data_IF_649247446998
#
_entry.id   IF_649247446998
#
_cell.length_a   1.000
_cell.length_b   1.000
_cell.length_c   1.000
_cell.angle_alpha   90.00
_cell.angle_beta   90.00
_cell.angle_gamma   90.00
#
_symmetry.space_group_name_H-M   'P 1'
#
loop_
_entity.id
_entity.type
_entity.pdbx_description
1 polymer ?
#
# COMPACT_ATOMS: atom_id res chain seq x y z
N UNK A 1 17.06 49.11 16.10
CA UNK A 1 15.52 49.23 17.11
C UNK A 1 15.36 47.91 18.00
N UNK A 2 14.65 48.44 18.98
CA UNK A 2 13.98 47.35 19.62
C UNK A 2 13.16 46.61 18.94
N UNK A 3 13.36 45.23 18.31
CA UNK A 3 12.65 44.73 17.76
C UNK A 3 11.06 43.98 18.20
N UNK A 4 10.37 44.11 18.02
CA UNK A 4 8.99 43.27 18.46
C UNK A 4 8.34 42.14 17.65
N UNK A 5 7.52 41.02 18.30
CA UNK A 5 7.09 40.44 17.45
C UNK A 5 5.58 39.82 17.81
N UNK A 6 4.83 40.30 16.65
CA UNK A 6 3.21 39.40 16.75
C UNK A 6 3.27 38.40 16.90
N UNK A 7 2.47 37.52 18.07
CA UNK A 7 2.65 35.96 18.82
C UNK A 7 1.52 35.39 17.55
N UNK A 8 0.95 36.46 17.54
CA UNK A 8 -0.43 35.22 16.37
C UNK A 8 0.28 35.34 15.10
N UNK A 9 0.74 36.32 14.69
CA UNK A 9 1.18 35.97 13.48
C UNK A 9 2.52 35.15 13.33
N UNK A 10 2.99 35.05 14.38
CA UNK A 10 4.58 33.82 14.63
C UNK A 10 3.45 32.13 14.81
N UNK A 11 2.74 32.43 15.40
CA UNK A 11 1.69 30.84 15.37
C UNK A 11 1.33 30.38 13.87
N UNK A 12 0.59 31.76 13.49
CA UNK A 12 0.33 31.62 11.87
C UNK A 12 1.36 30.52 11.51
N UNK A 13 2.35 31.39 11.09
CA UNK A 13 3.61 30.92 10.73
C UNK A 13 3.74 29.05 11.01
N UNK A 14 3.97 29.11 12.37
CA UNK A 14 4.22 27.91 12.66
C UNK A 14 3.05 27.08 12.22
N UNK A 15 1.66 27.24 12.36
CA UNK A 15 0.80 26.88 11.63
C UNK A 15 0.70 26.29 10.12
N UNK A 16 1.48 27.60 9.64
CA UNK A 16 1.80 26.96 8.28
C UNK A 16 2.62 26.20 7.65
N UNK A 17 3.92 26.32 8.67
CA UNK A 17 5.26 24.96 8.40
C UNK A 17 4.52 23.69 8.59
N UNK A 18 3.76 23.56 9.96
CA UNK A 18 3.18 22.61 10.69
C UNK A 18 2.76 22.07 9.08
N UNK A 19 1.86 22.75 8.81
CA UNK A 19 0.67 22.09 8.10
C UNK A 19 1.46 21.59 6.43
N UNK A 20 2.38 22.51 5.70
CA UNK A 20 3.12 22.00 4.87
C UNK A 20 3.99 20.99 5.16
N UNK A 21 4.39 20.99 6.44
CA UNK A 21 5.11 19.29 6.51
C UNK A 21 4.35 18.54 6.45
N UNK A 22 3.17 18.45 6.76
CA UNK A 22 2.22 17.76 7.06
C UNK A 22 1.77 17.17 5.29
N UNK A 23 1.45 18.23 4.56
CA UNK A 23 0.96 17.84 3.10
C UNK A 23 2.38 17.29 2.19
N UNK A 24 3.51 17.56 2.66
CA UNK A 24 4.85 16.65 2.20
C UNK A 24 4.79 15.62 2.28
N UNK A 25 4.56 15.32 4.15
CA UNK A 25 4.44 13.37 3.75
C UNK A 25 3.35 12.43 3.11
N UNK A 26 2.49 13.28 3.00
CA UNK A 26 1.68 12.20 1.89
C UNK A 26 1.89 12.32 0.55
N UNK A 27 1.89 13.84 -0.01
CA UNK A 27 2.52 13.74 -1.09
C UNK A 27 3.79 12.92 -1.44
N UNK A 28 5.20 12.61 -1.00
CA UNK A 28 5.64 11.60 -1.13
C UNK A 28 5.81 10.56 -1.06
N UNK A 29 4.65 10.21 0.04
CA UNK A 29 3.98 8.98 -0.04
C UNK A 29 3.47 8.30 -1.63
N UNK A 30 2.63 9.65 -2.38
CA UNK A 30 2.20 9.38 -3.62
C UNK A 30 3.11 9.56 -4.50
N UNK A 31 4.39 10.06 -4.68
CA UNK A 31 4.98 9.72 -5.44
C UNK A 31 5.59 8.25 -5.41
N UNK A 32 6.49 7.99 -4.05
CA UNK A 32 6.87 6.67 -4.16
C UNK A 32 5.67 5.07 -4.50
N UNK A 33 4.24 5.70 -4.46
CA UNK A 33 3.18 4.18 -4.80
C UNK A 33 2.89 4.52 -6.27
N UNK A 34 3.23 5.47 -6.65
CA UNK A 34 2.55 5.71 -8.34
C UNK A 34 3.27 5.08 -9.28
N UNK A 35 2.74 5.04 -10.05
CA UNK A 35 3.44 4.45 -11.65
C UNK A 35 4.28 5.54 -12.31
N UNK A 36 5.51 5.27 -13.25
CA UNK A 36 5.98 6.25 -12.94
C UNK A 36 6.22 7.83 -13.76
N UNK A 37 4.65 7.48 -14.74
CA UNK A 37 4.30 8.86 -15.02
C UNK A 37 3.31 9.82 -14.14
N UNK A 38 2.77 9.11 -12.93
CA UNK A 38 2.11 9.79 -12.31
C UNK A 38 2.61 9.78 -11.20
N UNK A 39 3.95 9.43 -10.36
CA UNK A 39 4.95 9.75 -9.96
C UNK A 39 5.69 10.79 -10.19
N UNK A 40 6.04 11.01 -11.33
CA UNK A 40 6.53 12.53 -11.78
C UNK A 40 5.49 13.87 -11.67
N UNK A 41 4.12 13.62 -11.76
CA UNK A 41 3.39 14.63 -11.35
C UNK A 41 3.10 15.08 -10.31
N UNK A 42 2.93 14.13 -9.19
CA UNK A 42 2.87 14.32 -7.75
C UNK A 42 4.30 14.50 -7.07
N UNK A 43 5.46 14.58 -8.40
CA UNK A 43 6.90 15.31 -7.38
C UNK A 43 6.79 16.45 -8.46
N UNK A 44 6.37 16.80 -9.16
CA UNK A 44 6.00 18.62 -9.34
C UNK A 44 4.69 19.03 -8.66
N UNK A 45 4.00 18.74 -8.76
CA UNK A 45 2.61 19.26 -7.55
C UNK A 45 2.96 19.37 -6.20
N UNK A 46 4.45 18.34 -5.93
CA UNK A 46 4.71 18.25 -4.12
C UNK A 46 5.51 19.22 -4.40
N UNK A 47 6.24 19.65 -5.69
CA UNK A 47 7.64 20.77 -5.13
C UNK A 47 6.71 22.08 -5.08
N UNK A 48 6.17 22.04 -6.09
CA UNK A 48 5.29 23.35 -6.07
C UNK A 48 4.53 23.30 -4.80
N UNK A 49 3.89 22.87 -3.92
CA UNK A 49 3.02 22.86 -2.91
C UNK A 49 4.01 23.25 -1.51
N UNK A 50 4.56 22.08 -1.29
CA UNK A 50 5.93 22.52 -0.56
C UNK A 50 6.84 23.17 -0.55
N UNK A 51 7.74 23.79 -1.60
CA UNK A 51 7.94 25.17 -1.79
C UNK A 51 7.04 26.49 -0.92
N UNK A 52 6.15 26.13 -1.83
CA UNK A 52 5.31 27.93 -1.25
C UNK A 52 4.76 27.44 0.05
N UNK A 53 4.76 26.37 0.79
CA UNK A 53 4.32 26.59 1.74
C UNK A 53 5.66 26.62 2.91
N UNK A 54 6.85 26.31 2.50
CA UNK A 54 8.30 26.69 3.35
C UNK A 54 8.04 28.50 3.07
N UNK A 55 7.91 28.99 2.09
CA UNK A 55 7.86 30.17 1.44
C UNK A 55 6.89 31.13 2.18
N UNK A 56 5.47 30.93 2.22
CA UNK A 56 4.64 31.46 2.93
C UNK A 56 4.65 31.46 4.28
N UNK A 57 5.19 30.28 4.69
CA UNK A 57 6.11 30.61 6.60
C UNK A 57 6.78 31.85 6.58
N UNK A 58 7.76 31.86 5.62
CA UNK A 58 8.93 32.30 5.96
C UNK A 58 8.56 34.11 5.91
N UNK A 59 7.48 34.35 4.66
CA UNK A 59 6.91 35.75 4.51
C UNK A 59 5.85 35.91 5.63
N UNK A 60 5.21 35.00 6.05
CA UNK A 60 4.22 35.34 6.89
C UNK A 60 5.07 35.73 8.62
N UNK A 61 6.06 34.93 8.96
CA UNK A 61 7.19 35.18 10.01
C UNK A 61 8.01 36.39 9.78
N UNK A 62 8.29 36.84 8.52
CA UNK A 62 8.73 38.53 8.41
C UNK A 62 7.76 39.35 8.80
N UNK A 63 6.55 38.78 8.45
CA UNK A 63 5.25 39.94 8.88
C UNK A 63 5.41 40.22 10.35
N UNK A 64 4.98 39.26 10.76
CA UNK A 64 5.61 39.06 12.33
C UNK A 64 6.47 39.98 13.08
N UNK A 65 7.56 40.60 12.46
CA UNK A 65 8.38 41.10 12.74
C UNK A 65 7.98 42.62 12.87
N UNK A 66 7.88 43.89 13.62
CA UNK A 66 7.52 44.96 13.60
C UNK A 66 8.61 45.92 13.65
N UNK A 67 8.92 46.62 12.78
CA UNK A 67 9.49 47.67 12.69
C UNK A 67 8.81 49.25 12.40
N UNK A 68 9.33 50.20 12.80
CA UNK A 68 8.40 51.37 12.53
C UNK A 68 9.16 51.78 11.26
N UNK A 69 9.56 51.34 10.28
CA UNK A 69 9.72 51.59 8.57
C UNK A 69 8.34 50.88 7.81
N UNK A 70 7.87 51.26 7.02
CA UNK A 70 7.03 50.69 5.48
C UNK A 70 7.60 49.50 5.13
N UNK A 71 7.18 48.19 5.73
CA UNK A 71 8.44 47.13 4.45
C UNK A 71 7.59 46.56 3.33
N UNK A 72 8.88 46.69 2.34
CA UNK A 72 8.46 46.34 0.79
C UNK A 72 8.81 45.02 0.66
N UNK A 73 9.16 44.44 -0.56
CA UNK A 73 9.96 43.48 -0.97
C UNK A 73 10.11 43.55 -2.43
N UNK A 74 11.29 43.48 -3.03
CA UNK A 74 12.00 43.78 -4.15
C UNK A 74 11.16 42.07 -4.73
N UNK A 75 10.30 42.55 -6.22
CA UNK A 75 9.82 40.87 -6.87
C UNK A 75 10.57 40.32 -7.20
N UNK A 76 11.74 40.37 -7.79
CA UNK A 76 12.36 39.58 -8.58
C UNK A 76 13.43 38.70 -7.06
N UNK A 77 13.50 39.49 -6.49
CA UNK A 77 14.14 38.78 -5.25
C UNK A 77 13.24 37.42 -4.46
N UNK A 78 11.89 38.18 -4.53
CA UNK A 78 10.90 37.46 -4.08
C UNK A 78 10.67 36.42 -4.25
N UNK A 79 10.80 36.58 -6.15
CA UNK A 79 10.37 35.10 -7.33
C UNK A 79 11.66 34.36 -6.89
N UNK A 80 13.11 34.74 -6.73
CA UNK A 80 14.21 33.79 -6.82
C UNK A 80 13.81 32.83 -5.50
N UNK A 81 13.66 33.84 -4.46
CA UNK A 81 13.56 33.11 -3.02
C UNK A 81 12.41 31.75 -2.95
N UNK A 82 11.31 32.14 -4.22
CA UNK A 82 10.13 30.90 -3.94
C UNK A 82 10.70 29.83 -4.98
N UNK A 83 11.58 30.41 -6.17
CA UNK A 83 12.22 29.35 -6.60
C UNK A 83 13.58 28.69 -6.20
N UNK A 84 14.10 29.17 -5.24
CA UNK A 84 14.79 27.95 -3.94
C UNK A 84 13.93 27.71 -3.52
N UNK A 85 13.56 27.67 -3.03
CA UNK A 85 12.11 26.86 -1.58
C UNK A 85 11.85 25.81 -2.64
N UNK A 86 10.97 26.11 -3.85
CA UNK A 86 10.11 24.79 -4.85
C UNK A 86 11.75 23.58 -4.89
N UNK A 87 12.84 24.17 -5.61
CA UNK A 87 14.27 23.38 -6.01
C UNK A 87 14.77 22.73 -4.53
N UNK A 88 14.86 22.89 -3.90
CA UNK A 88 14.64 22.44 -2.61
C UNK A 88 14.04 21.24 -1.83
N UNK A 89 12.41 21.52 -1.93
CA UNK A 89 11.60 21.08 -2.40
C UNK A 89 11.22 19.51 -3.12
N UNK A 90 12.14 19.57 -4.47
CA UNK A 90 11.92 18.53 -5.66
C UNK A 90 13.24 17.89 -4.57
N UNK A 91 14.12 18.47 -4.50
CA UNK A 91 15.20 17.28 -4.33
C UNK A 91 14.92 16.86 -2.74
N UNK A 92 14.06 17.41 -1.83
CA UNK A 92 13.67 16.52 -0.55
C UNK A 92 12.64 15.53 -1.16
N UNK A 93 11.71 15.52 -2.05
CA UNK A 93 10.53 14.85 -2.59
C UNK A 93 11.19 13.65 -3.33
N UNK A 94 12.46 14.10 -4.37
CA UNK A 94 13.16 12.93 -4.79
C UNK A 94 14.10 11.82 -3.97
N UNK A 95 14.56 12.82 -3.36
CA UNK A 95 15.32 11.69 -1.71
C UNK A 95 14.03 10.54 -1.05
N UNK A 96 13.29 11.35 -0.88
CA UNK A 96 12.11 10.76 0.39
C UNK A 96 11.63 9.70 -0.62
N UNK A 97 11.38 10.16 -1.71
CA UNK A 97 10.34 9.14 -2.61
C UNK A 97 11.20 7.59 -3.13
N UNK A 98 12.89 7.41 -2.89
CA UNK A 98 13.74 6.10 -3.08
C UNK A 98 12.98 5.33 -2.57
N UNK A 99 13.28 3.85 -2.87
CA UNK A 99 13.09 2.53 -2.03
C UNK A 99 14.23 1.88 -1.51
N UNK A 100 15.43 2.85 -1.53
CA UNK A 100 16.30 2.17 -0.80
C UNK A 100 16.99 3.35 -0.30
N UNK A 101 17.02 3.31 1.22
CA UNK A 101 17.83 3.88 2.61
C UNK A 101 19.50 3.87 1.98
N UNK A 102 19.89 5.27 2.12
CA UNK A 102 21.40 5.66 2.40
C UNK A 102 21.59 6.34 2.81
N UNK A 103 22.55 5.74 4.20
CA UNK A 103 23.22 7.35 4.56
C UNK A 103 23.89 8.48 4.22
N UNK A 104 24.51 8.10 2.52
CA UNK A 104 24.88 9.23 2.07
C UNK A 104 24.02 10.26 1.33
N UNK A 105 23.39 9.37 0.53
CA UNK A 105 22.63 10.10 -0.14
C UNK A 105 21.61 11.21 1.29
N UNK A 106 21.04 11.00 1.50
CA UNK A 106 20.59 11.56 3.08
C UNK A 106 21.43 12.20 3.29
N UNK A 107 22.86 12.50 3.78
CA UNK A 107 23.53 13.21 4.05
C UNK A 107 23.43 14.54 3.09
N UNK A 108 23.83 14.15 1.71
CA UNK A 108 23.99 14.95 0.60
C UNK A 108 22.52 15.49 0.55
N UNK A 109 21.22 15.20 0.37
CA UNK A 109 20.18 15.21 0.25
C UNK A 109 19.51 16.53 1.64
N UNK A 110 20.53 16.29 2.70
CA UNK A 110 20.32 17.10 4.11
C UNK A 110 20.81 18.51 3.88
N UNK A 111 22.31 18.21 3.08
CA UNK A 111 23.39 19.34 2.52
C UNK A 111 22.19 20.54 1.43
N UNK A 112 22.14 19.54 0.77
CA UNK A 112 21.28 20.37 -0.59
C UNK A 112 19.83 21.11 -0.07
N UNK A 113 19.35 20.03 0.45
CA UNK A 113 17.93 20.56 0.91
C UNK A 113 18.36 21.98 2.01
N UNK A 114 19.26 22.03 3.00
CA UNK A 114 19.01 22.56 3.83
C UNK A 114 19.61 24.40 3.50
N UNK A 115 20.63 23.74 2.14
CA UNK A 115 21.63 24.80 1.68
C UNK A 115 20.57 25.66 0.55
N UNK A 116 19.81 25.44 0.43
CA UNK A 116 18.32 25.90 -0.65
C UNK A 116 17.27 26.26 0.41
N UNK A 117 17.08 25.64 1.49
CA UNK A 117 16.03 26.02 2.32
C UNK A 117 16.91 27.86 2.86
N UNK A 118 17.95 28.13 3.16
CA UNK A 118 18.55 28.87 3.71
C UNK A 118 18.88 29.92 2.50
N UNK A 119 19.35 29.55 1.44
CA UNK A 119 19.27 30.15 0.10
C UNK A 119 17.70 31.18 0.17
N UNK A 120 16.85 30.30 0.04
CA UNK A 120 15.16 30.83 0.14
C UNK A 120 15.41 31.77 1.36
N UNK A 121 16.12 31.64 2.33
CA UNK A 121 15.55 32.37 3.29
C UNK A 121 16.30 33.61 3.38
N UNK A 122 17.63 33.94 2.87
CA UNK A 122 18.73 34.95 3.20
C UNK A 122 18.17 35.57 1.74
N UNK A 123 17.68 35.27 0.38
CA UNK A 123 17.58 35.56 -0.77
C UNK A 123 15.90 36.72 -0.11
N UNK A 124 14.81 36.19 0.77
CA UNK A 124 13.69 36.29 1.05
C UNK A 124 14.34 37.74 1.50
N UNK A 125 14.69 37.65 2.76
CA UNK A 125 15.42 39.03 3.74
C UNK A 125 16.20 39.95 2.72
N UNK A 126 17.13 39.46 1.56
CA UNK A 126 17.87 40.70 1.00
C UNK A 126 16.31 41.32 -0.18
N UNK A 127 15.59 40.80 -0.70
CA UNK A 127 14.32 41.25 -0.95
C UNK A 127 13.95 42.99 -0.25
N UNK A 128 14.08 42.63 1.32
CA UNK A 128 13.52 43.96 1.62
C UNK A 128 13.99 45.48 1.43
N UNK A 129 15.31 45.26 0.80
CA UNK A 129 15.81 46.27 -0.37
C UNK A 129 16.46 47.76 0.75
N UNK A 130 16.58 47.27 1.96
CA UNK A 130 17.19 48.16 2.68
C UNK A 130 18.65 48.90 2.46
N UNK A 131 18.51 50.24 2.19
CA UNK A 131 19.74 51.06 2.55
C UNK A 131 19.50 52.05 4.00
N UNK A 132 20.61 51.81 4.81
CA UNK A 132 21.64 50.85 4.81
C UNK A 132 21.28 49.65 4.85
N UNK A 133 21.98 48.62 4.03
CA UNK A 133 21.49 47.05 4.35
C UNK A 133 21.87 46.77 5.51
N UNK A 134 21.28 45.14 5.66
CA UNK A 134 20.93 44.29 7.00
C UNK A 134 22.70 44.14 7.21
N UNK A 135 23.15 44.05 8.56
CA UNK A 135 23.93 44.03 9.42
C UNK A 135 23.78 42.59 9.66
N UNK A 136 24.55 41.70 9.23
CA UNK A 136 24.56 40.30 9.80
C UNK A 136 25.35 39.91 11.13
N UNK A 137 24.76 39.50 12.05
CA UNK A 137 25.66 38.42 13.12
C UNK A 137 26.27 36.78 12.33
N UNK A 138 27.30 36.93 11.57
CA UNK A 138 27.62 35.97 10.89
C UNK A 138 27.27 34.04 11.63
N UNK A 139 27.97 34.33 13.04
CA UNK A 139 27.74 33.32 13.95
C UNK A 139 26.28 32.34 14.07
N UNK A 140 25.44 33.49 14.10
CA UNK A 140 24.13 33.02 14.15
C UNK A 140 23.26 32.97 12.49
N UNK A 141 24.10 33.41 11.82
CA UNK A 141 23.68 32.89 10.34
C UNK A 141 24.23 31.30 10.51
N UNK A 142 25.67 31.17 10.52
CA UNK A 142 26.01 29.45 10.46
C UNK A 142 25.21 28.97 11.45
N UNK A 143 24.47 29.10 12.35
CA UNK A 143 24.02 28.34 13.37
C UNK A 143 22.09 28.13 12.48
N UNK A 144 21.97 29.31 12.35
CA UNK A 144 20.54 28.81 11.49
C UNK A 144 20.78 27.49 10.39
N UNK A 145 22.08 27.87 9.81
CA UNK A 145 22.33 26.82 8.10
C UNK A 145 22.81 25.42 8.83
N UNK A 146 23.47 25.71 10.22
CA UNK A 146 23.67 24.14 10.52
C UNK A 146 21.94 23.55 10.82
N UNK A 147 20.84 24.46 11.85
CA UNK A 147 19.90 24.11 11.90
C UNK A 147 19.18 23.57 10.23
N UNK A 148 19.42 24.34 9.51
CA UNK A 148 18.35 23.85 8.13
C UNK A 148 18.54 22.35 7.67
N UNK A 149 20.34 22.40 7.94
CA UNK A 149 20.65 20.75 7.33
C UNK A 149 20.63 19.48 8.08
N UNK A 150 20.39 20.18 9.66
CA UNK A 150 20.33 19.00 10.65
C UNK A 150 18.19 18.89 10.97
N UNK A 151 17.78 20.15 10.19
CA UNK A 151 16.25 19.66 10.26
C UNK A 151 15.78 18.75 8.86
N UNK A 152 16.58 19.06 7.94
CA UNK A 152 16.48 18.36 6.49
C UNK A 152 17.03 16.96 6.77
N UNK A 153 18.15 16.63 7.51
CA UNK A 153 18.38 15.06 7.72
C UNK A 153 17.43 14.29 8.65
N UNK A 154 16.90 15.34 9.30
CA UNK A 154 15.81 14.29 10.09
C UNK A 154 14.44 14.54 9.84
N UNK A 155 14.10 15.67 8.89
CA UNK A 155 12.78 15.15 7.76
C UNK A 155 12.99 14.06 7.02
N UNK A 156 14.14 14.28 6.40
CA UNK A 156 14.58 12.54 5.63
C UNK A 156 14.06 11.25 5.98
N UNK A 157 14.82 11.39 7.33
CA UNK A 157 15.24 10.45 8.10
C UNK A 157 13.84 10.11 8.80
N UNK A 158 12.70 10.63 9.01
CA UNK A 158 11.76 10.11 9.21
C UNK A 158 10.54 10.15 8.68
N UNK A 159 10.82 10.71 7.40
CA UNK A 159 9.99 10.06 6.07
C UNK A 159 10.41 8.46 5.68
N UNK A 160 11.46 8.11 5.68
CA UNK A 160 11.63 6.76 5.60
C UNK A 160 11.19 6.01 6.72
N UNK A 161 11.39 6.40 8.28
CA UNK A 161 10.83 5.79 9.52
C UNK A 161 9.24 5.34 9.18
N UNK A 162 8.28 6.74 8.83
CA UNK A 162 7.10 6.88 8.78
C UNK A 162 6.88 5.77 6.50
N UNK A 163 7.63 5.77 6.07
CA UNK A 163 7.12 4.62 5.52
C UNK A 163 7.42 2.74 5.62
N UNK A 164 8.05 3.01 6.80
CA UNK A 164 7.84 1.64 7.45
C UNK A 164 6.40 1.35 8.57
N UNK A 165 5.69 2.15 8.71
CA UNK A 165 4.70 1.82 9.52
C UNK A 165 3.50 1.69 8.75
N UNK A 166 2.66 1.02 9.28
CA UNK A 166 1.17 -0.04 8.99
C UNK A 166 0.46 1.22 8.75
N UNK A 167 -0.52 1.38 7.64
CA UNK A 167 -1.17 2.62 6.66
C UNK A 167 -2.48 2.84 8.28
N UNK A 168 -3.04 2.06 8.95
CA UNK A 168 -3.66 2.07 9.98
C UNK A 168 -3.17 2.61 11.39
N UNK A 169 -1.74 2.62 11.57
CA UNK A 169 -1.39 3.83 12.86
C UNK A 169 -0.69 4.58 12.35
N UNK A 170 -0.62 5.12 11.05
CA UNK A 170 0.19 6.34 11.04
C UNK A 170 -0.32 7.56 11.24
N UNK A 171 -1.24 7.96 11.34
CA UNK A 171 -1.83 9.58 11.55
C UNK A 171 -1.21 9.77 12.58
N UNK A 172 -0.89 9.53 14.04
CA UNK A 172 -0.44 10.33 15.07
C UNK A 172 1.10 10.29 14.59
N UNK A 173 1.89 9.43 14.14
CA UNK A 173 3.44 9.59 13.72
C UNK A 173 3.70 10.51 12.57
N UNK A 174 2.57 10.91 11.66
CA UNK A 174 2.79 11.93 10.79
C UNK A 174 2.34 13.03 11.07
N UNK A 175 1.51 13.45 12.27
CA UNK A 175 0.86 14.52 13.30
C UNK A 175 2.39 14.90 13.93
N UNK A 176 2.91 14.14 14.90
CA UNK A 176 3.89 14.09 15.42
C UNK A 176 5.38 14.83 14.30
N UNK A 177 5.72 13.84 13.56
CA UNK A 177 6.23 14.47 12.31
C UNK A 177 6.27 15.71 11.65
N UNK A 178 5.35 16.02 11.60
CA UNK A 178 4.87 17.47 11.05
C UNK A 178 4.95 18.27 11.80
N UNK A 179 4.68 18.16 13.40
CA UNK A 179 4.90 18.70 14.54
C UNK A 179 5.92 19.27 14.08
N UNK A 180 7.19 18.45 14.80
CA UNK A 180 8.43 18.34 14.52
C UNK A 180 9.13 19.41 13.46
N UNK A 181 8.98 18.61 12.01
CA UNK A 181 9.01 19.79 10.94
C UNK A 181 9.01 21.07 11.21
N UNK A 182 7.73 21.50 11.57
CA UNK A 182 7.22 22.54 11.69
C UNK A 182 8.05 23.15 12.44
N UNK A 183 8.36 22.99 13.95
CA UNK A 183 9.43 23.52 15.05
C UNK A 183 11.07 23.77 14.09
N UNK A 184 11.55 22.57 13.37
CA UNK A 184 12.45 23.38 12.65
C UNK A 184 12.59 24.11 11.85
N UNK A 185 11.47 24.16 11.10
CA UNK A 185 11.75 25.36 10.10
C UNK A 185 11.17 26.59 10.73
N UNK A 186 10.41 26.84 11.42
CA UNK A 186 10.12 28.00 12.19
C UNK A 186 11.54 28.36 13.46
N UNK A 187 12.31 27.46 13.57
CA UNK A 187 13.51 27.37 14.39
C UNK A 187 14.62 28.05 13.69
N UNK A 188 14.74 27.18 12.53
CA UNK A 188 15.70 28.21 11.55
C UNK A 188 15.46 29.59 10.91
N UNK A 189 14.10 30.13 10.69
CA UNK A 189 13.55 30.93 10.11
C UNK A 189 13.87 32.08 11.20
N UNK A 190 13.23 31.75 12.46
CA UNK A 190 13.48 33.12 13.59
C UNK A 190 15.15 33.01 13.94
N UNK A 191 16.13 32.07 14.12
CA UNK A 191 17.31 31.87 14.00
C UNK A 191 18.04 32.91 13.35
N UNK A 192 17.45 32.86 12.05
CA UNK A 192 17.96 33.74 10.72
C UNK A 192 17.60 35.20 11.10
N UNK A 193 16.41 35.47 11.38
CA UNK A 193 15.86 36.57 11.92
C UNK A 193 16.76 37.65 12.86
N UNK A 194 17.17 36.79 13.63
CA UNK A 194 18.10 36.95 14.81
C UNK A 194 19.33 37.18 14.84
N UNK A 195 20.11 36.65 13.24
CA UNK A 195 21.32 36.92 12.93
C UNK A 195 21.08 38.48 12.60
N UNK A 196 20.28 38.81 11.66
CA UNK A 196 19.64 40.26 11.01
C UNK A 196 19.51 41.14 11.99
N UNK A 197 20.40 42.43 11.67
CA UNK A 197 20.50 44.04 12.72
C UNK A 197 20.25 44.59 11.45
N UNK A 198 18.57 45.08 11.45
CA UNK A 198 18.81 46.24 11.26
C UNK A 198 18.95 48.05 11.48
N UNK A 199 19.81 48.70 10.72
CA UNK A 199 20.09 50.27 11.00
C UNK A 199 19.51 50.77 11.37
N UNK A 200 20.00 51.84 12.14
CA UNK A 200 19.08 52.54 12.76
C UNK A 200 18.85 53.74 11.73
N UNK A 201 17.16 54.31 11.05
CA UNK A 201 17.73 55.42 10.01
C UNK A 201 17.71 54.19 8.66
N UNK A 202 17.44 53.00 8.60
CA UNK A 202 17.20 52.56 7.39
C UNK A 202 15.95 52.70 6.83
N UNK A 203 16.16 52.92 5.45
CA UNK A 203 14.64 52.80 4.59
C UNK A 203 14.82 51.88 3.45
N UNK A 204 13.46 51.30 2.91
CA UNK A 204 13.13 50.24 2.64
C UNK A 204 12.36 51.09 0.69
N UNK A 205 13.65 50.88 -0.13
CA UNK A 205 13.32 50.80 -1.41
C UNK A 205 12.28 50.40 -2.02
N UNK A 206 11.93 49.22 -1.57
CA UNK A 206 11.04 48.42 -2.36
C UNK A 206 9.86 48.17 -1.55
N UNK A 207 9.49 49.48 -0.96
CA UNK A 207 8.07 49.65 0.01
C UNK A 207 6.89 50.09 -0.81
N UNK A 208 7.31 50.37 -2.18
CA UNK A 208 5.67 50.22 -2.93
C UNK A 208 5.61 49.38 -4.19
N UNK A 209 6.65 48.49 -3.66
CA UNK A 209 6.95 47.21 -4.26
C UNK A 209 5.10 46.05 -3.88
N UNK A 210 5.52 44.87 -3.29
CA UNK A 210 5.28 43.94 -2.86
C UNK A 210 5.59 43.89 -1.45
N UNK A 211 4.12 44.67 -0.79
CA UNK A 211 4.15 44.31 1.15
C UNK A 211 2.42 44.82 1.11
N UNK A 212 2.17 44.37 2.03
CA UNK A 212 1.06 44.87 2.80
C UNK A 212 -0.19 43.57 2.58
N UNK A 213 -1.22 44.17 1.55
CA UNK A 213 -2.05 43.07 1.27
C UNK A 213 -1.60 42.09 -0.30
N UNK A 214 -1.08 42.74 -1.17
CA UNK A 214 -0.50 41.86 -1.68
C UNK A 214 0.41 40.50 -1.45
N UNK A 215 1.12 40.93 -0.48
CA UNK A 215 1.91 39.42 -0.04
C UNK A 215 0.85 38.65 1.16
N UNK A 216 -0.08 39.43 1.49
CA UNK A 216 -0.80 38.72 2.26
C UNK A 216 -1.92 37.82 1.24
N UNK A 217 -2.33 38.02 0.04
CA UNK A 217 -3.10 37.63 -1.04
C UNK A 217 -2.58 36.45 -1.76
N UNK A 218 -0.90 36.33 -1.63
CA UNK A 218 -0.05 35.41 -2.38
C UNK A 218 -0.16 34.59 -1.32
N UNK A 219 0.41 35.06 -0.07
CA UNK A 219 0.07 33.70 1.22
C UNK A 219 -1.09 32.81 1.40
N UNK A 220 -2.25 33.93 1.57
CA UNK A 220 -3.46 33.18 1.16
C UNK A 220 -3.69 32.28 0.38
N UNK A 221 -3.32 32.24 -1.05
CA UNK A 221 -3.31 31.42 -2.08
C UNK A 221 -2.38 30.57 -2.45
N UNK A 222 -1.30 30.74 -1.51
CA UNK A 222 -0.03 29.22 -1.39
C UNK A 222 -1.38 28.33 -0.47
N UNK A 223 -1.34 29.28 0.99
CA UNK A 223 -1.86 28.15 2.03
C UNK A 223 -3.86 27.56 1.78
N UNK A 224 -4.68 28.39 0.45
CA UNK A 224 -5.72 27.54 -0.09
C UNK A 224 -5.07 26.24 -1.03
N UNK A 225 -4.24 26.67 -1.78
CA UNK A 225 -3.32 25.54 -2.49
C UNK A 225 -2.83 24.32 -1.69
N UNK A 226 -2.62 24.97 -0.36
CA UNK A 226 -2.42 23.77 0.36
C UNK A 226 -3.82 22.85 0.99
N UNK A 227 -4.09 23.36 1.39
CA UNK A 227 -5.46 23.35 1.99
C UNK A 227 -6.42 21.75 0.25
N UNK A 228 -6.68 22.65 -0.37
CA UNK A 228 -6.90 21.99 -1.33
C UNK A 228 -6.59 21.05 -1.96
N UNK A 229 -4.89 20.82 -1.55
CA UNK A 229 -4.29 19.67 -1.98
C UNK A 229 -4.49 18.44 -0.87
N UNK A 230 -4.75 18.94 0.37
CA UNK A 230 -5.09 17.76 1.12
C UNK A 230 -6.17 17.45 0.85
N UNK A 231 -7.08 18.48 0.67
CA UNK A 231 -8.74 17.95 0.58
C UNK A 231 -8.98 16.90 -0.31
N UNK A 232 -7.63 17.00 -1.79
CA UNK A 232 -7.98 16.02 -3.08
C UNK A 232 -7.11 15.03 -2.79
N UNK A 233 -6.14 15.46 -1.94
CA UNK A 233 -5.97 13.90 -1.75
C UNK A 233 -6.27 12.66 -0.44
N UNK A 234 -7.14 13.54 0.46
CA UNK A 234 -8.05 12.50 0.98
C UNK A 234 -9.45 12.11 0.51
N UNK A 235 -9.60 12.81 -0.17
CA UNK A 235 -10.80 12.77 -0.98
C UNK A 235 -10.30 11.18 -2.17
N UNK A 236 -8.97 10.91 -2.52
CA UNK A 236 -8.67 10.21 -3.41
C UNK A 236 -8.71 8.58 -2.72
N UNK A 237 -8.07 9.19 -1.40
CA UNK A 237 -8.10 8.08 -0.47
C UNK A 237 -9.02 7.50 -0.30
N UNK A 238 -9.97 7.85 0.34
CA UNK A 238 -11.07 7.52 0.84
C UNK A 238 -11.83 6.71 -0.38
N UNK A 239 -11.88 7.21 -1.95
CA UNK A 239 -12.15 6.76 -2.95
C UNK A 239 -11.89 5.27 -3.38
N UNK A 240 -10.34 5.39 -3.49
CA UNK A 240 -9.27 4.28 -3.67
C UNK A 240 -9.68 2.94 -2.61
N UNK A 241 -9.89 3.22 -0.89
CA UNK A 241 -10.02 2.31 -0.32
C UNK A 241 -11.37 1.38 -0.36
N UNK A 242 -12.35 2.18 -0.62
CA UNK A 242 -13.92 1.47 -1.18
C UNK A 242 -13.99 0.84 -2.57
N UNK A 243 -12.86 1.34 -3.33
CA UNK A 243 -13.05 0.25 -4.62
C UNK A 243 -12.13 -0.43 -4.03
N UNK A 244 -11.41 -1.06 -3.28
CA UNK A 244 -9.93 -1.80 -3.24
C UNK A 244 -11.27 -2.92 -2.36
N UNK A 245 -11.69 -2.58 -1.53
CA UNK A 245 -12.32 -3.33 -0.43
C UNK A 245 -13.47 -4.02 -1.05
N UNK A 246 -14.51 -3.70 -1.87
CA UNK A 246 -15.34 -4.51 -3.11
C UNK A 246 -14.66 -5.51 -4.17
N UNK A 247 -13.70 -4.87 -4.38
CA UNK A 247 -12.66 -5.58 -5.68
C UNK A 247 -12.06 -6.95 -4.45
N UNK A 248 -11.56 -6.95 -3.20
CA UNK A 248 -11.33 -7.93 -2.18
C UNK A 248 -12.59 -8.90 -2.27
N UNK A 249 -13.64 -8.04 -2.05
CA UNK A 249 -14.63 -9.08 -1.16
C UNK A 249 -15.35 -9.71 -2.73
N UNK A 250 -16.02 -9.02 -4.00
CA UNK A 250 -16.12 -9.80 -5.14
C UNK A 250 -14.98 -10.97 -5.62
N UNK A 251 -13.79 -10.77 -5.61
CA UNK A 251 -12.84 -11.56 -5.50
C UNK A 251 -13.13 -12.89 -4.86
N UNK A 252 -13.45 -12.91 -3.57
CA UNK A 252 -13.52 -14.34 -2.61
C UNK A 252 -14.74 -14.87 -2.96
N UNK A 253 -16.24 -13.53 -3.07
CA UNK A 253 -17.14 -14.55 -3.71
C UNK A 253 -17.12 -15.81 -4.94
N UNK A 254 -16.45 -14.66 -5.79
CA UNK A 254 -16.17 -15.56 -6.67
C UNK A 254 -15.24 -17.30 -7.09
N UNK A 255 -14.21 -16.67 -6.38
CA UNK A 255 -12.82 -17.97 -5.92
C UNK A 255 -14.61 -18.89 -5.04
N UNK A 256 -15.33 -18.25 -4.32
CA UNK A 256 -16.24 -19.75 -3.27
C UNK A 256 -16.93 -20.55 -4.64
N UNK A 257 -17.40 -19.39 -5.47
CA UNK A 257 -18.59 -19.97 -6.18
C UNK A 257 -17.52 -20.76 -7.45
N UNK A 258 -16.71 -20.40 -8.03
CA UNK A 258 -15.57 -21.43 -8.29
C UNK A 258 -15.43 -22.70 -7.93
N UNK A 259 -15.07 -22.82 -6.40
CA UNK A 259 -15.16 -23.77 -5.54
C UNK A 259 -16.25 -25.19 -5.49
N UNK A 260 -17.49 -24.00 -5.71
CA UNK A 260 -18.65 -24.90 -5.16
C UNK A 260 -18.44 -25.76 -6.90
N UNK A 261 -19.06 -24.63 -7.74
CA UNK A 261 -18.94 -25.86 -9.42
C UNK A 261 -17.52 -26.43 -9.90
N UNK A 262 -16.82 -26.12 -9.38
CA UNK A 262 -15.64 -27.21 -9.21
C UNK A 262 -15.86 -28.91 -8.29
N UNK A 263 -16.05 -28.24 -7.27
CA UNK A 263 -16.60 -29.42 -6.35
C UNK A 263 -17.77 -30.53 -7.33
N UNK A 264 -19.00 -29.84 -7.29
CA UNK A 264 -20.28 -30.00 -8.42
C UNK A 264 -19.69 -30.81 -9.53
N UNK A 265 -18.55 -30.47 -10.43
CA UNK A 265 -18.58 -30.75 -11.76
C UNK A 265 -17.38 -32.40 -11.32
N UNK A 266 -16.62 -32.41 -10.19
CA UNK A 266 -16.11 -33.47 -9.96
C UNK A 266 -17.23 -34.88 -9.17
N UNK A 267 -17.83 -34.22 -8.47
CA UNK A 267 -19.22 -35.02 -8.34
C UNK A 267 -19.88 -35.48 -9.18
N UNK A 268 -20.49 -34.87 -10.16
CA UNK A 268 -21.02 -35.48 -11.28
C UNK A 268 -20.00 -35.99 -12.78
N UNK A 269 -18.71 -36.29 -12.57
CA UNK A 269 -17.52 -36.20 -13.54
C UNK A 269 -16.90 -37.61 -12.94
N UNK A 270 -16.99 -38.17 -11.25
CA UNK A 270 -16.64 -39.56 -10.89
C UNK A 270 -17.86 -40.07 -10.46
N UNK A 271 -18.89 -40.06 -10.29
CA UNK A 271 -19.94 -41.21 -9.57
C UNK A 271 -21.14 -41.39 -10.60
N UNK A 272 -21.33 -42.58 -10.57
CA UNK A 272 -22.80 -42.77 -10.98
C UNK A 272 -24.21 -42.37 -10.72
N UNK A 273 -24.88 -41.81 -11.21
CA UNK A 273 -25.94 -40.78 -10.71
C UNK A 273 -27.26 -41.49 -9.96
N UNK A 274 -27.44 -42.60 -10.62
CA UNK A 274 -28.34 -43.60 -10.05
C UNK A 274 -27.95 -44.29 -8.39
N UNK A 275 -26.47 -44.59 -8.58
CA UNK A 275 -26.23 -45.30 -7.38
C UNK A 275 -25.58 -44.84 -6.68
N UNK A 276 -24.95 -43.65 -6.47
CA UNK A 276 -23.80 -43.36 -5.92
C UNK A 276 -22.58 -43.40 -5.36
N UNK A 277 -22.38 -44.69 -6.83
CA UNK A 277 -20.92 -45.36 -6.74
C UNK A 277 -20.04 -44.86 -7.70
N UNK A 278 -18.73 -44.71 -6.89
CA UNK A 278 -17.81 -44.44 -8.34
C UNK A 278 -18.49 -44.75 -9.69
N UNK A 279 -18.29 -44.09 -10.49
CA UNK A 279 -18.22 -44.66 -12.22
C UNK A 279 -16.72 -45.09 -12.44
N UNK A 280 -17.13 -45.45 -13.48
CA UNK A 280 -15.76 -46.05 -14.67
C UNK A 280 -14.21 -45.11 -14.51
N UNK A 281 -14.68 -43.85 -14.86
CA UNK A 281 -13.25 -42.95 -14.71
C UNK A 281 -13.15 -43.04 -12.88
N UNK A 282 -13.67 -42.93 -12.11
CA UNK A 282 -12.69 -43.02 -10.62
C UNK A 282 -12.40 -44.44 -10.37
N UNK A 283 -13.18 -45.34 -11.64
CA UNK A 283 -12.68 -47.12 -10.57
C UNK A 283 -10.92 -46.93 -11.18
N UNK A 284 -10.86 -46.63 -12.81
CA UNK A 284 -9.64 -46.77 -13.46
C UNK A 284 -8.41 -46.11 -12.74
N UNK A 285 -9.19 -44.37 -12.60
CA UNK A 285 -7.94 -44.09 -11.75
C UNK A 285 -7.80 -44.46 -10.26
N UNK A 286 -8.41 -45.16 -9.47
CA UNK A 286 -8.36 -45.96 -8.33
C UNK A 286 -7.09 -47.06 -8.45
N UNK A 287 -7.79 -48.31 -9.30
CA UNK A 287 -6.97 -48.90 -10.25
C UNK A 287 -5.60 -48.58 -10.37
N UNK A 288 -5.44 -47.77 -10.91
CA UNK A 288 -4.22 -47.39 -11.35
C UNK A 288 -3.50 -46.49 -10.30
N UNK A 289 -3.58 -46.21 -9.10
CA UNK A 289 -3.33 -45.55 -7.36
C UNK A 289 -3.02 -47.53 -7.13
N UNK A 290 -3.85 -47.86 -7.12
CA UNK A 290 -3.63 -49.03 -6.21
C UNK A 290 -2.24 -50.33 -6.78
N UNK A 291 -2.33 -50.12 -7.86
CA UNK A 291 -1.03 -50.63 -8.53
C UNK A 291 -0.21 -50.03 -8.28
N UNK A 292 0.10 -48.97 -8.16
CA UNK A 292 1.18 -48.03 -7.34
C UNK A 292 1.69 -48.38 -6.28
N UNK A 293 0.55 -48.51 -5.63
CA UNK A 293 0.64 -48.87 -3.86
C UNK A 293 1.55 -50.38 -3.84
N UNK A 294 0.88 -50.79 -4.16
CA UNK A 294 1.37 -52.57 -4.29
C UNK A 294 2.61 -52.80 -4.87
N UNK A 295 3.02 -52.22 -5.80
CA UNK A 295 4.25 -52.25 -6.00
C UNK A 295 5.22 -51.82 -5.47
N UNK A 296 4.94 -50.59 -4.54
CA UNK A 296 5.91 -49.84 -3.93
C UNK A 296 6.03 -50.86 -2.71
N UNK A 297 4.99 -51.52 -2.23
CA UNK A 297 4.95 -52.45 -1.11
C UNK A 297 5.65 -53.77 -0.88
N UNK A 298 6.01 -54.56 -2.66
CA UNK A 298 6.55 -55.42 -2.82
C UNK A 298 8.09 -54.43 -3.10
N UNK A 299 8.29 -53.89 -3.24
CA UNK A 299 9.84 -53.59 -3.42
C UNK A 299 10.03 -53.18 -2.30
N UNK A 300 9.43 -53.37 -0.82
CA UNK A 300 9.90 -53.34 0.15
C UNK A 300 9.52 -54.56 0.86
N UNK A 301 9.81 -55.63 0.17
CA UNK A 301 9.60 -57.08 0.76
C UNK A 301 8.34 -57.11 1.51
N UNK A 302 7.27 -56.27 1.31
CA UNK A 302 5.71 -56.68 1.57
C UNK A 302 4.89 -57.35 0.16
N UNK A 303 4.29 -58.71 0.47
CA UNK A 303 3.79 -59.00 -0.45
C UNK A 303 2.26 -58.60 -0.36
N UNK A 304 1.72 -57.30 -1.57
CA UNK A 304 0.55 -56.74 -1.68
C UNK A 304 -0.14 -57.24 -3.19
N UNK A 305 -0.98 -57.46 -3.08
CA UNK A 305 -1.72 -57.65 -4.43
C UNK A 305 -2.86 -57.05 -4.64
N UNK A 306 -3.16 -56.64 -5.87
CA UNK A 306 -4.90 -55.89 -6.05
C UNK A 306 -5.49 -56.89 -6.71
N UNK A 307 -7.02 -56.74 -6.89
CA UNK A 307 -7.47 -58.02 -7.69
C UNK A 307 -8.56 -57.39 -8.01
N UNK A 308 -9.59 -57.47 -9.41
CA UNK A 308 -10.51 -56.74 -10.07
C UNK A 308 -11.53 -57.91 -9.80
N UNK A 309 -12.48 -57.34 -9.19
CA UNK A 309 -14.32 -58.55 -9.38
C UNK A 309 -15.15 -57.56 -10.52
N UNK A 310 -15.40 -58.49 -11.47
CA UNK A 310 -16.70 -58.00 -12.17
C UNK A 310 -17.69 -58.75 -11.83
N UNK A 311 -18.77 -58.44 -11.54
CA UNK A 311 -19.97 -58.57 -11.20
C UNK A 311 -21.44 -58.08 -12.03
N UNK A 312 -22.10 -59.20 -12.56
CA UNK A 312 -23.15 -58.84 -13.77
C UNK A 312 -24.80 -59.68 -12.75
N UNK A 313 -25.68 -58.79 -12.81
CA UNK A 313 -26.79 -59.01 -12.38
C UNK A 313 -27.50 -59.99 -13.21
N UNK A 314 -27.76 -61.80 -13.49
CA UNK A 314 -28.24 -62.33 -13.36
C UNK A 314 -29.73 -62.06 -13.57
N UNK A 315 -30.30 -61.93 -15.10
CA UNK A 315 -32.07 -61.64 -15.22
C UNK A 315 -32.35 -60.18 -14.81
N UNK A 316 -32.14 -59.16 -14.71
CA UNK A 316 -32.19 -57.98 -14.84
C UNK A 316 -32.83 -57.82 -15.96
N UNK A 317 -32.73 -58.10 -17.18
CA UNK A 317 -33.94 -57.34 -18.07
C UNK A 317 -35.07 -58.15 -18.01
N UNK A 318 -35.26 -59.19 -17.61
CA UNK A 318 -36.63 -59.65 -17.37
C UNK A 318 -37.44 -59.02 -16.39
N UNK A 319 -36.52 -58.66 -15.10
CA UNK A 319 -36.97 -57.37 -13.82
C UNK A 319 -37.31 -56.43 -14.73
N UNK A 320 -37.00 -55.87 -15.59
CA UNK A 320 -37.16 -54.62 -15.74
C UNK A 320 -38.66 -54.64 -16.99
N UNK A 321 -38.54 -55.43 -18.33
CA UNK A 321 -39.50 -55.60 -18.18
C UNK A 321 -41.14 -55.91 -18.25
N UNK A 322 -40.68 -56.90 -16.29
CA UNK A 322 -42.06 -57.82 -15.72
C UNK A 322 -42.84 -56.57 -14.87
N UNK A 323 -41.29 -55.70 -13.93
CA UNK A 323 -41.92 -54.33 -12.96
C UNK A 323 -42.07 -53.24 -13.60
N UNK A 324 -40.95 -52.73 -14.72
CA UNK A 324 -41.18 -51.77 -15.23
C UNK A 324 -39.47 -50.67 -14.45
N UNK A 325 -39.22 -50.02 -15.21
CA UNK A 325 -37.58 -49.36 -14.83
C UNK A 325 -37.53 -48.82 -13.79
N UNK A 326 -38.19 -47.89 -13.01
CA UNK A 326 -38.07 -48.07 -11.65
C UNK A 326 -38.37 -49.06 -10.81
N UNK A 327 -38.50 -50.06 -10.59
CA UNK A 327 -38.27 -51.23 -9.93
C UNK A 327 -36.77 -51.68 -10.29
N UNK A 328 -36.44 -51.48 -11.60
CA UNK A 328 -35.23 -51.86 -11.52
C UNK A 328 -34.12 -50.76 -10.98
N UNK A 329 -34.22 -49.92 -11.34
CA UNK A 329 -33.50 -49.01 -10.81
C UNK A 329 -33.75 -49.09 -8.96
N UNK A 330 -34.65 -49.25 -8.35
CA UNK A 330 -33.95 -49.40 -6.94
C UNK A 330 -33.65 -50.58 -6.68
N UNK A 331 -33.79 -51.79 -7.62
CA UNK A 331 -32.83 -53.03 -7.04
C UNK A 331 -31.37 -52.81 -7.70
N UNK A 332 -31.06 -51.95 -8.14
CA UNK A 332 -30.03 -51.77 -8.58
C UNK A 332 -29.13 -50.88 -7.53
N UNK A 333 -30.02 -49.71 -7.19
CA UNK A 333 -29.61 -48.76 -5.80
C UNK A 333 -29.56 -49.40 -4.37
N UNK A 334 -30.27 -50.64 -3.87
CA UNK A 334 -29.96 -52.18 -3.05
C UNK A 334 -28.78 -52.86 -2.98
N UNK A 335 -28.61 -53.48 -4.97
CA UNK A 335 -27.55 -54.36 -5.04
C UNK A 335 -26.74 -53.07 -4.88
N UNK A 336 -26.15 -52.05 -4.97
CA UNK A 336 -24.95 -51.11 -4.64
C UNK A 336 -24.93 -50.64 -3.82
N UNK A 337 -25.63 -50.49 -2.64
CA UNK A 337 -25.70 -50.71 -1.03
C UNK A 337 -24.70 -51.94 -0.37
N UNK A 338 -25.63 -52.82 -1.08
CA UNK A 338 -25.32 -54.11 0.01
C UNK A 338 -23.42 -54.46 -0.76
N UNK A 339 -23.26 -54.60 -2.20
CA UNK A 339 -21.75 -54.38 -2.38
C UNK A 339 -20.98 -53.99 -1.51
N UNK A 340 -21.19 -52.20 -1.17
CA UNK A 340 -20.93 -51.32 -0.26
C UNK A 340 -20.44 -51.66 0.86
N UNK A 341 -21.19 -52.59 1.33
CA UNK A 341 -21.35 -52.61 2.97
C UNK A 341 -20.61 -54.11 2.69
N UNK A 342 -20.36 -54.78 2.29
CA UNK A 342 -19.17 -56.01 2.27
C UNK A 342 -18.14 -55.65 1.87
N UNK A 343 -17.59 -54.74 1.54
CA UNK A 343 -16.33 -53.96 1.15
C UNK A 343 -15.84 -53.13 2.27
N UNK A 344 -14.53 -52.98 2.65
CA UNK A 344 -13.85 -52.03 3.71
C UNK A 344 -13.67 -50.94 3.26
N UNK A 345 -13.07 -49.90 3.63
CA UNK A 345 -12.81 -48.35 3.59
C UNK A 345 -11.79 -48.41 1.95
N UNK A 346 -10.79 -49.27 2.35
CA UNK A 346 -9.46 -49.28 1.56
C UNK A 346 -10.23 -50.08 0.21
N UNK A 347 -11.22 -50.24 -0.49
CA UNK A 347 -12.04 -51.50 -1.54
C UNK A 347 -12.89 -50.29 -1.80
N UNK A 348 -12.92 -51.01 -3.68
CA UNK A 348 -13.60 -50.08 -3.74
C UNK A 348 -14.37 -50.59 -4.78
N UNK A 349 -16.24 -50.33 -4.96
CA UNK A 349 -16.92 -50.89 -5.91
C UNK A 349 -17.56 -49.40 -6.69
N UNK A 350 -17.76 -49.80 -7.82
CA UNK A 350 -17.88 -48.94 -9.11
C UNK A 350 -18.89 -49.65 -9.65
N UNK A 351 -19.89 -48.85 -10.50
CA UNK A 351 -20.62 -49.03 -11.60
C UNK A 351 -20.46 -48.63 -12.56
N UNK A 352 -20.07 -49.18 -13.80
CA UNK A 352 -19.69 -49.13 -15.40
C UNK A 352 -20.95 -49.34 -15.70
N UNK A 353 -21.88 -49.85 -16.07
CA UNK A 353 -22.72 -50.19 -17.25
C UNK A 353 -24.03 -50.36 -16.70
N UNK A 354 -24.85 -50.95 -17.15
CA UNK A 354 -26.51 -50.81 -16.77
C UNK A 354 -26.81 -52.05 -15.40
N UNK A 355 -26.45 -52.84 -15.00
CA UNK A 355 -26.34 -53.97 -14.58
C UNK A 355 -24.66 -54.41 -13.95
N UNK A 356 -24.20 -53.92 -14.64
CA UNK A 356 -22.50 -54.16 -14.47
C UNK A 356 -21.98 -53.03 -13.27
N UNK A 357 -20.81 -54.22 -12.67
CA UNK A 357 -20.38 -53.36 -11.05
C UNK A 357 -18.91 -54.32 -11.24
N UNK A 358 -18.18 -53.22 -10.72
CA UNK A 358 -16.60 -53.71 -10.69
C UNK A 358 -15.91 -53.22 -8.97
N UNK A 359 -15.54 -54.32 -8.23
CA UNK A 359 -15.10 -54.33 -7.40
C UNK A 359 -13.46 -54.06 -7.31
N UNK A 360 -13.11 -53.40 -6.50
CA UNK A 360 -11.23 -53.01 -6.47
C UNK A 360 -11.19 -53.47 -4.92
N UNK A 361 -10.41 -54.47 -4.68
CA UNK A 361 -9.63 -55.11 -3.41
C UNK A 361 -8.19 -54.97 -3.46
N UNK A 362 -8.08 -53.94 -2.67
CA UNK A 362 -6.48 -53.73 -1.97
C UNK A 362 -5.78 -54.49 -1.07
N UNK A 363 -4.76 -54.96 -1.00
CA UNK A 363 -3.87 -55.23 -0.37
C UNK A 363 -4.24 -56.89 0.01
N UNK A 364 -4.34 -57.52 -0.59
CA UNK A 364 -4.31 -59.06 -0.69
C UNK A 364 -3.33 -60.05 -0.91
N UNK A 365 -3.07 -61.03 0.65
CA UNK A 365 -1.86 -61.74 0.67
C UNK A 365 -1.67 -62.58 -0.50
N UNK A 366 -2.76 -63.25 -1.07
CA UNK A 366 -2.83 -64.37 -1.29
C UNK A 366 -4.05 -64.41 -2.82
N UNK A 367 -4.29 -64.69 -3.59
CA UNK A 367 -5.25 -65.29 -4.64
C UNK A 367 -6.34 -65.96 -4.23
N UNK A 368 -6.56 -67.03 -3.44
CA UNK A 368 -7.36 -67.36 -2.60
C UNK A 368 -8.34 -65.74 -1.69
N UNK A 369 -7.73 -65.26 -1.06
CA UNK A 369 -8.42 -64.00 -0.52
C UNK A 369 -10.00 -63.53 -1.52
N UNK A 370 -9.05 -63.11 -2.43
CA UNK A 370 -10.13 -62.78 -3.99
C UNK A 370 -11.58 -63.74 -4.19
N UNK A 371 -11.26 -64.99 -4.02
CA UNK A 371 -11.97 -65.78 -4.26
C UNK A 371 -12.89 -65.98 -2.94
N UNK A 372 -12.40 -66.31 -1.70
CA UNK A 372 -13.23 -66.00 -0.42
C UNK A 372 -14.10 -65.10 -0.71
N UNK A 373 -14.13 -63.82 -0.97
CA UNK A 373 -14.62 -62.58 -0.79
C UNK A 373 -15.70 -62.70 -2.13
N UNK A 374 -15.09 -63.15 -2.89
CA UNK A 374 -16.48 -63.52 -4.28
C UNK A 374 -17.57 -64.24 -4.22
N UNK A 375 -17.16 -65.29 -3.21
CA UNK A 375 -18.09 -66.39 -2.46
C UNK A 375 -18.84 -65.43 -1.49
N UNK A 376 -18.98 -64.71 -0.81
CA UNK A 376 -19.60 -63.64 -0.13
C UNK A 376 -20.55 -62.17 -0.57
N UNK A 377 -20.20 -62.32 -1.47
CA UNK A 377 -20.94 -61.32 -2.62
C UNK A 377 -22.30 -61.87 -3.50
#
# INVERSE_FOLDING_TARGET
MPARYDLLVVAVSFVIATFASYVTLDLARRVRQSTWGLARIWWGAGSLVMGSGIWSMHFVGMQAFEVPIALGYAGGLTLLSWVAAVAASAVALEIASRKTFSYRRVALGALAMGLGISAMHYTGMAALDLVPGIVWNWPLVAVSVLIAVLASATALTIFHLLLKVPKQQRLPYQLGAALLMGVAICGMHYTGMAAARIPDGAICLSSDELGGPSLTAMVSIATGLLLVSTLFTSLLDARMQGTTQRLAQSLQESNAKLQTANTELKQRAFTDPLTGLPNRLLFEERLGQALLRADRANHRGLQSRVAVLFVDLDGFKPVNDSFGHAVGDALLCDVAQRLRQLLREEDTVARIGGDEFLLLLENLGEPADALAFGQRV
#
